data_IF_702833610867
#
_entry.id   IF_702833610867
#
_cell.length_a   1.000
_cell.length_b   1.000
_cell.length_c   1.000
_cell.angle_alpha   90.00
_cell.angle_beta   90.00
_cell.angle_gamma   90.00
#
_symmetry.space_group_name_H-M   'P 1'
#
loop_
_entity.id
_entity.type
_entity.pdbx_description
1 polymer ?
#
# COMPACT_ATOMS: atom_id res chain seq x y z
N UNK A 1 37.55 -29.74 2.93
CA UNK A 1 35.89 -29.72 2.10
C UNK A 1 35.65 -28.20 2.82
N UNK A 2 35.70 -27.22 2.08
CA UNK A 2 35.07 -25.89 3.03
C UNK A 2 33.30 -26.31 2.37
N UNK A 3 32.61 -26.13 3.30
CA UNK A 3 31.05 -26.24 4.11
C UNK A 3 30.64 -24.98 2.90
N UNK A 4 29.61 -25.75 1.87
CA UNK A 4 28.93 -24.82 1.00
C UNK A 4 27.90 -24.34 1.64
N UNK A 5 27.68 -22.82 2.11
CA UNK A 5 26.99 -21.82 2.47
C UNK A 5 25.72 -22.23 1.89
N UNK A 6 24.58 -22.97 2.19
CA UNK A 6 23.89 -23.03 1.63
C UNK A 6 22.94 -21.95 2.00
N UNK A 7 22.07 -20.45 0.89
CA UNK A 7 21.60 -19.78 1.17
C UNK A 7 20.62 -19.77 2.31
N UNK A 8 20.35 -19.54 3.12
CA UNK A 8 19.09 -19.97 4.02
C UNK A 8 18.23 -18.95 3.45
N UNK A 9 16.95 -19.71 2.78
CA UNK A 9 15.93 -18.94 2.30
C UNK A 9 15.21 -18.40 3.36
N UNK A 10 15.57 -17.23 4.05
CA UNK A 10 14.72 -16.20 4.89
C UNK A 10 13.30 -16.17 4.48
N UNK A 11 11.85 -17.15 5.01
CA UNK A 11 10.63 -16.66 4.95
C UNK A 11 10.26 -15.50 5.31
N UNK A 12 9.57 -14.59 4.43
CA UNK A 12 9.01 -13.57 4.43
C UNK A 12 8.38 -13.59 6.13
N UNK A 13 8.72 -12.51 6.76
CA UNK A 13 8.28 -12.43 8.22
C UNK A 13 6.43 -12.36 7.90
N UNK A 14 5.55 -12.39 9.21
CA UNK A 14 4.19 -12.18 9.07
C UNK A 14 3.94 -10.61 9.12
N UNK A 15 4.42 -9.91 9.32
CA UNK A 15 3.75 -8.78 8.80
C UNK A 15 3.94 -8.54 7.28
N UNK A 16 4.59 -8.90 6.52
CA UNK A 16 4.66 -8.66 5.07
C UNK A 16 3.65 -9.27 4.34
N UNK A 17 3.34 -10.73 5.08
CA UNK A 17 2.16 -11.59 4.37
C UNK A 17 0.92 -10.84 4.58
N UNK A 18 1.18 -10.18 6.08
CA UNK A 18 -0.41 -9.46 6.46
C UNK A 18 -0.37 -8.05 5.46
N UNK A 19 0.95 -6.93 4.95
CA UNK A 19 0.54 -5.87 4.34
C UNK A 19 -0.16 -6.41 2.79
N UNK A 20 0.53 -7.25 2.08
CA UNK A 20 0.33 -7.31 0.61
C UNK A 20 -1.17 -7.68 0.86
N UNK A 21 -1.70 -8.35 1.35
CA UNK A 21 -3.18 -8.38 1.05
C UNK A 21 -3.98 -7.12 1.55
N UNK A 22 -3.42 -6.87 2.26
CA UNK A 22 -4.01 -5.07 2.97
C UNK A 22 -3.95 -4.18 2.07
N UNK A 23 -2.62 -4.12 1.32
CA UNK A 23 -1.91 -3.24 0.23
C UNK A 23 -3.54 -3.26 -1.24
N UNK A 24 -3.53 -4.53 -1.38
CA UNK A 24 -4.02 -5.08 -2.80
C UNK A 24 -5.79 -4.91 -2.21
N UNK A 25 -6.29 -4.77 -0.97
CA UNK A 25 -7.39 -4.55 -0.46
C UNK A 25 -7.39 -2.78 -0.35
N UNK A 26 -6.88 -2.35 -0.41
CA UNK A 26 -6.98 -0.44 -0.35
C UNK A 26 -7.04 -0.22 -1.25
N UNK A 27 -6.21 -1.20 -2.36
CA UNK A 27 -5.78 -0.36 -4.05
C UNK A 27 -7.38 -0.95 -4.71
N UNK A 28 -7.86 -2.13 -4.16
CA UNK A 28 -9.38 -1.98 -4.62
C UNK A 28 -10.22 -1.44 -4.66
N UNK A 29 -10.48 -1.18 -3.69
CA UNK A 29 -11.19 -0.37 -2.62
C UNK A 29 -11.04 0.96 -3.19
N UNK A 30 -9.54 1.32 -3.35
CA UNK A 30 -9.00 2.70 -3.87
C UNK A 30 -9.97 2.70 -5.20
N UNK A 31 -9.56 1.54 -6.18
CA UNK A 31 -10.21 1.70 -7.55
C UNK A 31 -11.43 1.43 -7.65
N UNK A 32 -12.37 1.37 -6.84
CA UNK A 32 -14.16 0.98 -6.98
C UNK A 32 -14.21 2.20 -6.62
N UNK A 33 -13.52 2.97 -5.69
CA UNK A 33 -14.09 4.83 -5.27
C UNK A 33 -14.44 5.21 -6.85
N UNK A 34 -12.98 5.36 -7.53
CA UNK A 34 -13.05 5.80 -8.97
C UNK A 34 -13.80 5.67 -9.92
N UNK A 35 -14.11 4.22 -10.20
CA UNK A 35 -15.20 4.14 -11.01
C UNK A 35 -16.30 4.44 -10.56
N UNK A 36 -16.66 4.26 -9.06
CA UNK A 36 -17.93 5.40 -8.73
C UNK A 36 -18.30 6.52 -8.60
N UNK A 37 -17.01 7.38 -8.75
CA UNK A 37 -17.13 8.70 -9.26
C UNK A 37 -17.35 8.97 -10.53
N UNK A 38 -16.43 8.57 -11.15
CA UNK A 38 -16.58 8.32 -12.75
C UNK A 38 -18.22 7.87 -13.69
N UNK A 39 -18.77 6.81 -12.78
CA UNK A 39 -20.85 6.64 -13.07
C UNK A 39 -21.61 7.41 -12.53
N UNK A 40 -21.28 7.52 -11.40
CA UNK A 40 -21.92 9.16 -10.81
C UNK A 40 -22.49 10.46 -11.28
N UNK A 41 -20.53 10.90 -11.95
CA UNK A 41 -20.63 12.10 -12.75
C UNK A 41 -20.93 12.08 -14.09
N UNK A 42 -21.05 10.82 -14.10
CA UNK A 42 -21.51 10.41 -16.33
C UNK A 42 -20.25 10.94 -16.74
N UNK A 43 -19.11 11.02 -16.46
CA UNK A 43 -17.96 10.97 -17.01
C UNK A 43 -17.89 13.11 -17.35
N UNK A 44 -18.57 13.73 -16.79
CA UNK A 44 -18.73 15.08 -16.78
C UNK A 44 -17.78 15.30 -15.31
N UNK A 45 -16.49 16.28 -15.66
CA UNK A 45 -15.96 16.78 -14.97
C UNK A 45 -15.47 18.10 -15.17
N UNK A 46 -16.34 18.92 -14.52
CA UNK A 46 -16.14 20.66 -14.65
C UNK A 46 -14.48 21.37 -13.91
N UNK A 47 -13.59 21.71 -14.64
CA UNK A 47 -11.88 22.47 -13.70
C UNK A 47 -11.45 21.13 -13.66
N UNK A 48 -11.24 21.25 -12.17
CA UNK A 48 -10.24 20.37 -11.83
C UNK A 48 -11.08 18.45 -10.88
N UNK A 49 -12.37 18.12 -11.71
CA UNK A 49 -12.94 17.51 -11.38
C UNK A 49 -12.55 15.96 -11.21
N UNK A 50 -11.82 16.18 -12.57
CA UNK A 50 -10.96 14.92 -13.00
C UNK A 50 -10.35 13.98 -12.18
N UNK A 51 -9.69 14.94 -11.18
CA UNK A 51 -8.59 14.11 -9.74
C UNK A 51 -9.19 13.65 -8.99
N UNK A 52 -10.59 13.51 -8.79
CA UNK A 52 -11.36 13.00 -7.94
C UNK A 52 -11.34 11.44 -8.52
N UNK A 53 -11.22 11.12 -9.91
CA UNK A 53 -11.05 9.95 -10.32
C UNK A 53 -9.11 9.55 -10.81
N UNK A 54 -8.53 10.53 -11.61
CA UNK A 54 -6.92 10.32 -11.42
C UNK A 54 -6.18 10.04 -10.24
N UNK A 55 -6.39 10.77 -9.23
CA UNK A 55 -5.66 10.27 -8.29
C UNK A 55 -5.96 9.35 -7.38
N UNK A 56 -7.23 8.55 -7.14
CA UNK A 56 -7.25 7.23 -6.70
C UNK A 56 -6.93 6.02 -7.99
N UNK A 57 -7.26 6.33 -9.24
CA UNK A 57 -6.15 5.59 -9.83
C UNK A 57 -4.85 5.63 -9.86
N UNK A 58 -4.25 6.51 -9.80
CA UNK A 58 -2.88 6.59 -9.67
C UNK A 58 -2.68 6.11 -8.32
N UNK A 59 -3.23 6.18 -7.10
CA UNK A 59 -3.02 5.52 -5.84
C UNK A 59 -3.00 4.21 -6.06
N UNK A 60 -4.37 2.81 -6.44
CA UNK A 60 -4.56 2.14 -6.67
C UNK A 60 -3.37 1.48 -7.53
N UNK A 61 -2.59 1.81 -8.73
CA UNK A 61 -1.81 1.64 -9.58
C UNK A 61 -0.68 1.54 -8.60
N UNK A 62 -0.13 2.27 -7.94
CA UNK A 62 1.32 2.50 -7.19
C UNK A 62 1.21 1.49 -5.92
N UNK A 63 0.06 1.36 -5.33
CA UNK A 63 -0.13 0.03 -4.26
C UNK A 63 0.29 -0.95 -4.53
N UNK A 64 -0.32 -1.57 -5.86
CA UNK A 64 -0.30 -2.87 -6.39
C UNK A 64 1.08 -2.77 -6.81
N UNK A 65 1.89 -1.85 -7.58
CA UNK A 65 3.26 -2.25 -7.90
C UNK A 65 3.58 -2.13 -6.85
N UNK A 66 3.96 -1.35 -5.43
CA UNK A 66 4.32 -1.20 -4.19
C UNK A 66 4.42 -2.95 -3.81
N UNK A 67 2.97 -3.61 -3.63
CA UNK A 67 2.69 -4.82 -3.48
C UNK A 67 3.74 -5.94 -3.50
N UNK A 68 3.75 -5.96 -5.18
CA UNK A 68 5.01 -6.73 -5.89
C UNK A 68 5.87 -6.66 -5.34
N UNK A 69 7.14 -4.94 -5.30
CA UNK A 69 7.46 -4.78 -5.04
C UNK A 69 8.23 -5.20 -3.44
N UNK A 70 7.22 -5.34 -2.70
CA UNK A 70 7.75 -5.93 -0.94
C UNK A 70 7.38 -7.12 -1.30
N UNK A 71 6.95 -8.20 -2.23
CA UNK A 71 6.74 -9.40 -2.25
C UNK A 71 8.30 -9.82 -2.38
N UNK A 72 8.62 -8.76 -3.60
CA UNK A 72 10.16 -9.29 -4.13
C UNK A 72 11.12 -8.73 -3.29
N UNK A 73 10.70 -8.36 -1.88
CA UNK A 73 11.89 -7.40 -0.92
C UNK A 73 12.61 -6.75 -1.57
N UNK A 74 12.30 -5.69 -2.35
CA UNK A 74 12.74 -4.17 -3.13
C UNK A 74 12.99 -3.06 -2.46
N UNK A 75 11.68 -2.70 -1.96
CA UNK A 75 11.33 -1.47 -1.53
C UNK A 75 9.82 -1.67 -0.60
N UNK A 76 10.39 -1.39 0.55
CA UNK A 76 9.59 -1.21 1.60
C UNK A 76 8.24 -0.01 1.35
N UNK A 77 9.26 1.00 1.24
CA UNK A 77 8.64 2.50 0.82
C UNK A 77 7.76 2.40 -0.41
N UNK A 78 7.66 1.60 -1.33
CA UNK A 78 6.69 1.61 -2.07
C UNK A 78 5.23 1.03 -2.16
N UNK A 79 5.48 0.32 -1.18
CA UNK A 79 4.32 0.24 -0.30
C UNK A 79 3.57 1.31 0.74
N UNK A 80 4.64 2.27 1.41
CA UNK A 80 4.53 3.11 2.82
C UNK A 80 3.96 4.37 2.21
N UNK A 81 4.58 4.66 1.35
CA UNK A 81 4.32 6.28 0.65
C UNK A 81 2.36 6.32 0.27
N UNK A 82 2.44 5.40 -0.87
CA UNK A 82 1.04 5.46 -1.20
C UNK A 82 0.13 4.93 -0.36
N UNK A 83 0.05 4.40 0.63
CA UNK A 83 -0.68 4.02 1.82
C UNK A 83 -0.48 4.98 2.70
N UNK A 84 0.22 5.40 2.92
CA UNK A 84 0.10 6.91 3.86
C UNK A 84 -0.35 7.83 3.45
N UNK A 85 -0.05 7.89 2.38
CA UNK A 85 -1.18 9.30 1.32
C UNK A 85 -2.44 8.95 1.81
N UNK A 86 -2.86 7.93 1.40
CA UNK A 86 -4.13 7.71 1.35
C UNK A 86 -4.82 7.86 2.20
N UNK A 87 -4.19 7.12 3.55
CA UNK A 87 -4.76 7.17 4.77
C UNK A 87 -4.65 8.47 5.41
N UNK A 88 -3.60 9.66 4.95
CA UNK A 88 -3.60 10.93 5.13
C UNK A 88 -4.39 11.48 4.73
N UNK A 89 -5.14 11.50 3.79
CA UNK A 89 -6.27 12.26 2.77
C UNK A 89 -7.42 11.61 3.59
N UNK A 90 -8.02 10.28 3.00
CA UNK A 90 -8.85 9.91 3.92
C UNK A 90 -9.55 10.21 5.42
N UNK A 91 -8.22 10.41 5.95
CA UNK A 91 -8.22 10.99 7.54
C UNK A 91 -8.62 12.26 7.44
N UNK A 92 -8.15 12.95 6.72
CA UNK A 92 -8.41 14.63 6.36
C UNK A 92 -9.52 14.61 6.25
N UNK A 93 -10.65 13.51 5.07
CA UNK A 93 -11.70 14.06 5.21
C UNK A 93 -13.20 13.55 5.94
N UNK A 94 -12.31 12.49 6.50
CA UNK A 94 -13.19 11.90 7.53
C UNK A 94 -13.29 12.70 8.95
N UNK A 95 -12.12 13.68 8.89
CA UNK A 95 -12.37 14.63 10.25
C UNK A 95 -12.81 15.72 9.40
N UNK A 96 -13.14 16.52 8.61
CA UNK A 96 -13.20 17.63 7.82
C UNK A 96 -14.77 17.46 8.32
N UNK A 97 -15.00 16.68 7.34
CA UNK A 97 -16.87 16.71 6.61
C UNK A 97 -17.75 15.66 8.32
N UNK A 98 -16.65 15.52 9.41
CA UNK A 98 -17.35 15.21 10.31
C UNK A 98 -18.07 13.86 10.23
N UNK A 99 -17.59 12.78 9.18
CA UNK A 99 -18.42 11.76 8.68
C UNK A 99 -18.21 10.32 9.65
N UNK A 100 -17.45 10.60 10.68
CA UNK A 100 -16.71 9.91 11.86
C UNK A 100 -18.50 9.52 12.93
N UNK A 101 -19.01 10.46 12.72
CA UNK A 101 -20.71 10.36 13.36
C UNK A 101 -22.26 9.83 12.72
N UNK A 102 -21.80 10.04 11.52
CA UNK A 102 -22.97 9.60 10.81
C UNK A 102 -22.95 8.13 9.79
N UNK A 103 -21.68 7.91 10.02
CA UNK A 103 -21.00 6.46 8.98
C UNK A 103 -20.89 4.82 9.86
N UNK A 104 -22.39 4.64 10.58
CA UNK A 104 -22.27 3.75 11.18
C UNK A 104 -20.71 2.88 11.51
N UNK A 105 -19.95 3.36 11.62
CA UNK A 105 -18.18 2.31 11.70
C UNK A 105 -17.76 2.50 10.59
N UNK A 106 -18.83 2.55 9.61
CA UNK A 106 -18.15 2.09 8.11
C UNK A 106 -16.93 3.27 7.76
N UNK A 107 -16.84 4.19 7.92
CA UNK A 107 -15.57 5.12 7.19
C UNK A 107 -14.35 5.16 7.89
N UNK A 108 -14.51 4.98 9.36
CA UNK A 108 -13.23 3.98 10.30
C UNK A 108 -12.76 2.54 9.54
N UNK A 109 -13.48 1.92 9.45
CA UNK A 109 -13.20 0.73 8.82
C UNK A 109 -12.19 0.91 7.20
N UNK A 110 -12.73 1.70 6.22
CA UNK A 110 -12.46 1.99 5.24
C UNK A 110 -10.99 2.45 4.94
N UNK A 111 -10.73 3.88 6.47
CA UNK A 111 -9.26 4.28 6.31
C UNK A 111 -8.69 3.01 7.15
N UNK A 112 -9.25 2.26 8.06
CA UNK A 112 -8.25 1.05 8.86
C UNK A 112 -7.42 0.70 7.76
N UNK A 113 -7.91 0.06 6.59
CA UNK A 113 -7.14 -0.62 5.27
C UNK A 113 -5.88 0.08 5.03
N UNK A 114 -5.82 1.35 4.79
CA UNK A 114 -4.52 2.18 4.01
C UNK A 114 -3.82 2.40 5.47
N UNK A 115 -4.29 2.71 6.63
CA UNK A 115 -3.87 3.07 7.95
C UNK A 115 -3.00 1.87 8.19
N UNK A 116 -3.44 0.84 8.47
CA UNK A 116 -2.88 -0.60 8.33
C UNK A 116 -1.85 -1.09 7.68
N UNK A 117 -2.10 -0.87 6.22
CA UNK A 117 -1.00 -1.31 5.59
C UNK A 117 0.02 -0.29 5.63
N UNK A 118 0.31 1.06 5.71
CA UNK A 118 0.96 1.92 6.04
C UNK A 118 1.68 1.60 7.36
N UNK A 119 1.18 1.28 8.57
CA UNK A 119 2.00 0.75 9.73
C UNK A 119 2.57 -0.51 9.65
N UNK A 120 1.73 -1.51 9.05
CA UNK A 120 3.01 -2.85 8.80
C UNK A 120 3.55 -2.65 8.11
N UNK A 121 3.86 -1.90 6.57
CA UNK A 121 4.81 -1.73 5.83
C UNK A 121 5.88 -0.93 6.27
N UNK A 122 5.80 -0.26 8.15
CA UNK A 122 6.82 0.83 8.31
C UNK A 122 7.34 -0.17 9.44
N UNK A 123 6.97 -1.11 9.91
CA UNK A 123 7.57 -2.58 10.83
C UNK A 123 8.98 -2.37 10.76
N UNK A 124 9.82 -2.38 11.69
CA UNK A 124 11.49 -3.06 11.48
C UNK A 124 11.57 -4.16 11.39
N UNK A 125 10.96 -5.55 11.16
CA UNK A 125 10.77 -6.50 10.50
C UNK A 125 10.64 -6.70 9.23
N UNK A 126 9.70 -6.11 8.54
CA UNK A 126 9.58 -5.63 7.05
C UNK A 126 11.07 -5.17 6.50
N UNK A 127 11.15 -3.86 7.23
CA UNK A 127 12.41 -2.76 6.90
C UNK A 127 13.49 -4.06 7.08
N UNK A 128 13.97 -4.43 8.25
CA UNK A 128 15.00 -5.04 7.46
C UNK A 128 15.22 -6.54 6.87
N UNK A 129 14.20 -7.10 6.41
CA UNK A 129 13.80 -7.76 5.66
C UNK A 129 14.24 -7.54 4.89
N UNK A 130 13.76 -6.15 4.25
CA UNK A 130 14.02 -5.86 2.37
C UNK A 130 15.21 -5.62 2.69
N UNK A 131 15.80 -5.20 3.88
CA UNK A 131 17.70 -4.71 3.72
C UNK A 131 18.38 -5.84 3.42
N UNK A 132 18.27 -6.64 4.25
CA UNK A 132 18.52 -8.17 3.97
C UNK A 132 18.48 -9.08 2.70
N UNK A 133 17.60 -8.89 1.80
CA UNK A 133 17.64 -9.19 0.37
C UNK A 133 17.93 -8.62 -0.27
N UNK A 134 17.87 -6.85 -0.02
CA UNK A 134 18.83 -6.09 -1.32
C UNK A 134 20.38 -6.24 -1.10
N UNK A 135 20.69 -6.40 0.29
CA UNK A 135 22.07 -7.30 0.35
C UNK A 135 22.80 -8.13 -0.14
N UNK A 136 21.90 -9.30 -0.20
CA UNK A 136 22.21 -10.77 -0.84
C UNK A 136 22.00 -10.77 -2.49
N UNK A 137 21.30 -9.88 -3.10
CA UNK A 137 21.32 -9.95 -4.40
C UNK A 137 22.72 -9.09 -4.83
N UNK A 138 22.97 -7.58 -3.74
CA UNK A 138 24.45 -7.14 -4.48
C UNK A 138 25.68 -8.19 -4.25
N UNK A 139 25.74 -9.41 -3.31
CA UNK A 139 26.48 -9.98 -2.85
C UNK A 139 27.01 -11.19 -4.08
N UNK A 140 25.60 -11.22 -4.63
CA UNK A 140 25.41 -12.45 -6.02
C UNK A 140 25.85 -11.90 -7.57
N UNK A 141 25.70 -10.59 -7.52
CA UNK A 141 26.41 -9.84 -8.88
C UNK A 141 27.43 -9.74 -8.92
N UNK A 142 28.51 -9.50 -7.55
CA UNK A 142 29.89 -8.99 -7.60
C UNK A 142 30.74 -10.61 -7.72
N UNK A 143 30.24 -11.81 -7.89
CA UNK A 143 31.13 -13.18 -8.24
C UNK A 143 30.91 -13.89 -9.15
#
# INVERSE_FOLDING_TARGET
>A
MPAVDVPVRRRPPVPVLLAVPLAVAAALATALFALLALAFSNGRFDGGGWLVVAVPVLLSVWLLVGAVLLVLGRSWLAVFLPAAALAGVLGWVIVAEGLIADSDGLMPLIWALPAGTALLAALPGVRGWVAARRAARLSTDRG
#
